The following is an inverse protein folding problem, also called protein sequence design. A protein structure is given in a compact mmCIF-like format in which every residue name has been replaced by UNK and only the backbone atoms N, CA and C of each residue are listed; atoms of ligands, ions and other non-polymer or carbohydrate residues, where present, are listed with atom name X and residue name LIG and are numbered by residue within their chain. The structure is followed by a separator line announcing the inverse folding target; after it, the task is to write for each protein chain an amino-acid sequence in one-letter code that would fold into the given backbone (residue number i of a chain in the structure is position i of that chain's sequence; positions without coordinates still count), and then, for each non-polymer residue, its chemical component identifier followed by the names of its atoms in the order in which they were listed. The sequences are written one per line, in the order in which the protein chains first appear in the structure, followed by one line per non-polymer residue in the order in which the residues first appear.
data_IF_890007962969
#
_entry.id   IF_890007962969
#
_cell.length_a   1.000
_cell.length_b   1.000
_cell.length_c   1.000
_cell.angle_alpha   90.00
_cell.angle_beta   90.00
_cell.angle_gamma   90.00
#
_symmetry.space_group_name_H-M   'P 1'
#
loop_
_entity.id
_entity.type
_entity.pdbx_description
1 polymer ?
#
# COMPACT_ATOMS: atom_id res chain seq x y z
N UNK A 1 4.22 37.86 27.72
CA UNK A 1 2.94 37.33 28.10
C UNK A 1 3.48 35.79 28.14
N UNK A 2 3.29 35.37 29.33
CA UNK A 2 3.59 34.00 29.97
C UNK A 2 3.38 33.37 28.64
N UNK A 3 4.50 32.12 28.75
CA UNK A 3 4.70 30.92 27.99
C UNK A 3 3.91 30.00 28.04
N UNK A 4 2.75 29.85 27.43
CA UNK A 4 2.02 28.44 28.49
C UNK A 4 2.86 27.15 28.27
N UNK A 5 2.22 26.23 29.71
CA UNK A 5 3.03 25.44 29.72
C UNK A 5 2.04 23.84 28.88
N UNK A 6 3.25 23.65 28.32
CA UNK A 6 2.42 22.12 27.36
C UNK A 6 3.08 20.63 27.60
N UNK A 7 1.79 20.15 27.49
CA UNK A 7 2.08 18.83 28.04
C UNK A 7 2.11 17.41 27.04
N UNK A 8 3.10 16.91 26.62
CA UNK A 8 2.60 16.28 25.48
C UNK A 8 2.62 14.75 25.73
N UNK A 9 1.51 14.15 25.49
CA UNK A 9 1.24 12.54 25.52
C UNK A 9 1.53 12.39 24.61
N UNK A 10 2.54 11.28 24.23
CA UNK A 10 3.11 10.32 23.22
C UNK A 10 4.31 10.92 22.52
N UNK A 11 5.45 11.89 23.16
CA UNK A 11 6.48 12.35 22.71
C UNK A 11 7.79 11.99 22.14
N UNK A 12 7.08 10.27 22.26
CA UNK A 12 8.42 9.81 21.69
C UNK A 12 8.15 9.04 20.17
N UNK A 13 6.51 8.91 20.09
CA UNK A 13 6.09 9.04 18.59
C UNK A 13 6.70 9.63 17.59
N UNK A 14 6.17 9.16 16.42
CA UNK A 14 7.18 9.79 15.27
C UNK A 14 6.57 11.47 15.15
N UNK A 15 5.27 11.73 15.17
CA UNK A 15 4.96 13.37 15.29
C UNK A 15 4.93 13.95 16.45
N UNK A 16 5.17 13.28 17.83
CA UNK A 16 4.82 13.66 19.05
C UNK A 16 6.51 14.35 19.79
N UNK A 17 7.42 13.71 19.23
CA UNK A 17 9.08 13.78 18.84
C UNK A 17 9.24 15.21 18.43
N UNK A 18 8.59 15.78 17.00
CA UNK A 18 8.48 17.03 16.39
C UNK A 18 7.62 18.04 17.19
N UNK A 19 6.73 17.51 17.74
CA UNK A 19 5.69 18.25 19.22
C UNK A 19 6.78 19.14 19.77
N UNK A 20 7.55 17.77 20.58
CA UNK A 20 8.53 18.34 21.86
C UNK A 20 9.46 19.17 21.26
N UNK A 21 10.07 18.92 20.71
CA UNK A 21 11.14 19.61 19.86
C UNK A 21 10.58 21.28 19.55
N UNK A 22 9.45 21.32 18.94
CA UNK A 22 8.94 22.81 18.40
C UNK A 22 8.62 23.47 19.44
N UNK A 23 8.17 22.71 20.95
CA UNK A 23 7.80 23.25 22.08
C UNK A 23 8.71 23.96 22.90
N UNK A 24 9.84 23.02 22.85
CA UNK A 24 11.04 23.79 23.17
C UNK A 24 11.72 24.66 22.49
N UNK A 25 11.66 24.82 21.46
CA UNK A 25 12.00 25.54 20.39
C UNK A 25 11.96 27.13 20.52
N UNK A 26 10.52 26.83 20.60
CA UNK A 26 9.30 28.23 21.22
C UNK A 26 9.42 28.85 22.49
N UNK A 27 10.29 28.26 23.28
CA UNK A 27 10.63 28.28 24.89
C UNK A 27 9.21 28.16 25.51
N UNK A 28 8.44 26.90 25.41
CA UNK A 28 7.24 26.93 26.02
C UNK A 28 8.18 25.46 26.75
N UNK A 29 7.56 26.06 28.49
CA UNK A 29 7.74 25.02 29.60
C UNK A 29 7.01 23.53 29.18
N UNK A 30 7.75 22.97 28.74
CA UNK A 30 7.40 21.60 28.11
C UNK A 30 7.44 20.39 29.13
N UNK A 31 6.45 19.94 29.02
CA UNK A 31 5.91 18.44 29.80
C UNK A 31 5.66 17.50 28.65
N UNK A 32 6.54 15.97 29.02
CA UNK A 32 6.84 14.88 28.10
C UNK A 32 5.87 14.17 29.03
N UNK A 33 4.62 13.19 29.07
CA UNK A 33 4.24 12.06 29.33
C UNK A 33 4.96 10.70 29.26
N UNK A 34 5.91 10.37 30.70
CA UNK A 34 6.70 8.96 29.90
C UNK A 34 5.48 7.69 30.52
N UNK A 35 5.68 6.84 30.43
CA UNK A 35 5.14 5.20 31.22
C UNK A 35 5.79 4.51 31.96
N UNK A 36 5.68 4.33 33.17
CA UNK A 36 6.45 3.35 33.96
C UNK A 36 7.27 2.73 33.29
N UNK A 37 6.50 2.02 31.90
CA UNK A 37 6.85 0.80 31.41
C UNK A 37 7.74 0.92 30.08
N UNK A 38 8.35 2.17 30.27
CA UNK A 38 9.19 2.90 28.88
C UNK A 38 10.95 2.32 29.45
N UNK A 39 10.87 1.88 30.33
CA UNK A 39 12.35 1.69 30.38
C UNK A 39 12.67 0.06 29.74
N UNK A 40 11.96 -0.51 29.21
CA UNK A 40 11.99 -1.63 28.60
C UNK A 40 12.39 -1.49 26.91
N UNK A 41 12.53 -0.24 26.72
CA UNK A 41 12.53 0.25 25.09
C UNK A 41 13.78 1.83 25.62
N UNK A 42 14.78 0.98 25.02
CA UNK A 42 15.82 1.76 25.32
C UNK A 42 16.47 2.71 24.15
N UNK A 43 15.61 2.76 23.22
CA UNK A 43 15.44 3.79 22.10
C UNK A 43 14.68 5.07 22.44
N UNK A 44 13.64 4.75 23.37
CA UNK A 44 12.59 5.74 23.90
C UNK A 44 13.15 6.29 24.44
N UNK A 45 13.68 5.56 25.91
CA UNK A 45 14.45 6.13 26.86
C UNK A 45 15.18 7.44 26.72
N UNK A 46 16.27 6.75 25.64
CA UNK A 46 17.40 7.71 25.10
C UNK A 46 16.90 8.84 24.95
N UNK A 47 16.05 9.13 23.88
CA UNK A 47 14.61 9.93 23.26
C UNK A 47 14.31 10.89 24.52
N UNK A 48 13.69 10.31 25.94
CA UNK A 48 13.11 11.06 26.63
C UNK A 48 14.57 11.35 27.40
N UNK A 49 15.67 11.25 27.53
CA UNK A 49 16.76 11.74 28.20
C UNK A 49 16.74 12.86 27.81
N UNK A 50 17.04 13.02 25.83
CA UNK A 50 17.85 13.50 25.18
C UNK A 50 16.58 15.06 25.13
N UNK A 51 15.31 14.63 25.37
CA UNK A 51 14.51 15.98 25.76
C UNK A 51 14.52 16.57 27.09
N UNK A 52 14.82 15.70 27.99
CA UNK A 52 15.01 15.82 30.06
C UNK A 52 16.47 16.92 29.35
N UNK A 53 17.65 16.39 28.71
CA UNK A 53 18.48 17.32 28.40
C UNK A 53 18.42 19.04 27.58
N UNK A 54 17.52 19.24 26.78
CA UNK A 54 16.92 20.13 26.05
C UNK A 54 15.80 21.01 26.78
N UNK A 55 15.82 20.41 28.49
CA UNK A 55 15.10 21.16 29.36
C UNK A 55 13.49 20.93 29.14
N UNK A 56 13.08 19.59 28.66
CA UNK A 56 11.81 19.52 29.13
C UNK A 56 11.43 18.15 30.04
N UNK A 57 10.53 18.23 30.84
CA UNK A 57 10.08 17.71 32.02
C UNK A 57 9.25 16.62 32.02
N UNK A 58 9.78 15.79 32.44
CA UNK A 58 9.36 14.42 32.07
C UNK A 58 7.94 13.76 33.44
N UNK A 59 7.40 13.38 33.25
CA UNK A 59 5.96 13.17 33.98
C UNK A 59 5.68 11.66 33.39
N UNK A 60 5.41 11.05 35.05
CA UNK A 60 5.67 9.76 34.94
C UNK A 60 3.97 9.75 35.10
N UNK A 61 3.21 9.41 34.22
CA UNK A 61 1.85 9.02 34.41
C UNK A 61 1.28 7.96 33.68
N UNK A 62 -0.06 7.15 33.81
CA UNK A 62 -0.47 6.04 32.83
C UNK A 62 -2.03 6.59 32.47
N UNK A 63 -2.51 5.92 31.48
CA UNK A 63 -3.68 7.00 31.21
C UNK A 63 -4.47 6.10 31.67
N UNK A 64 -4.29 4.71 32.14
CA UNK A 64 -5.28 3.62 33.16
C UNK A 64 -4.94 4.35 34.55
N UNK A 65 -4.56 4.76 35.32
CA UNK A 65 -4.30 5.82 36.40
C UNK A 65 -4.84 7.45 35.87
N UNK A 66 -6.19 7.43 36.17
CA UNK A 66 -6.97 8.47 36.16
C UNK A 66 -6.56 9.98 36.85
N UNK A 67 -6.14 9.44 38.51
CA UNK A 67 -5.39 10.58 39.53
C UNK A 67 -4.13 10.79 38.59
N UNK A 68 -3.29 9.69 38.51
CA UNK A 68 -1.77 10.56 37.90
C UNK A 68 -2.12 11.11 36.87
N UNK A 69 -2.91 10.97 35.83
CA UNK A 69 -2.95 11.57 34.51
C UNK A 69 -3.79 12.68 34.91
N UNK A 70 -4.69 13.09 35.49
CA UNK A 70 -5.18 14.24 36.21
C UNK A 70 -4.25 15.16 36.93
N UNK A 71 -3.48 14.45 37.69
CA UNK A 71 -1.96 15.19 38.45
C UNK A 71 -1.38 15.61 37.13
N UNK A 72 -0.99 14.99 36.16
CA UNK A 72 -0.36 15.73 34.93
C UNK A 72 -0.59 16.59 34.43
N UNK A 73 -2.14 16.30 33.81
CA UNK A 73 -2.80 16.89 33.22
C UNK A 73 -2.99 19.12 34.20
N UNK A 74 -3.66 18.98 35.54
CA UNK A 74 -3.06 19.89 36.15
C UNK A 74 -1.79 20.98 36.23
N UNK A 75 -0.40 20.23 35.80
CA UNK A 75 0.50 21.00 36.00
C UNK A 75 0.64 21.87 34.39
N UNK A 76 -0.27 21.63 33.33
CA UNK A 76 0.20 22.51 31.70
C UNK A 76 -1.41 23.05 31.60
N UNK A 77 -0.98 24.08 30.94
CA UNK A 77 -1.80 24.72 30.77
C UNK A 77 -2.82 24.21 28.80
N UNK A 78 -1.88 23.26 28.14
CA UNK A 78 -2.39 23.29 27.04
C UNK A 78 -1.63 21.76 26.89
N UNK A 79 -2.39 20.89 26.30
CA UNK A 79 -2.48 19.32 26.62
C UNK A 79 -2.60 18.90 25.03
N UNK A 80 -1.30 18.27 24.52
CA UNK A 80 -1.49 17.71 23.08
C UNK A 80 -1.30 16.24 22.88
N UNK A 81 -2.07 15.40 22.55
CA UNK A 81 -2.45 13.99 22.63
C UNK A 81 -1.69 14.05 21.24
N UNK A 82 -0.21 13.54 21.11
CA UNK A 82 0.11 12.84 19.86
C UNK A 82 0.16 11.24 19.54
N UNK A 83 -1.03 10.80 20.88
CA UNK A 83 -0.78 9.35 20.34
C UNK A 83 -1.50 8.64 19.19
N UNK A 84 -0.97 7.77 18.33
CA UNK A 84 -1.26 7.07 17.40
C UNK A 84 -3.11 7.21 17.73
N UNK A 85 -4.05 7.08 16.83
CA UNK A 85 -5.21 6.64 17.32
C UNK A 85 -5.24 4.81 17.34
N UNK A 86 -4.54 4.38 16.88
CA UNK A 86 -3.82 3.02 17.36
C UNK A 86 -4.33 2.55 18.87
N UNK A 87 -3.17 3.48 19.62
CA UNK A 87 -3.06 3.70 20.61
C UNK A 87 -4.22 4.00 21.64
N UNK A 88 -5.03 4.54 21.14
CA UNK A 88 -6.11 5.31 21.86
C UNK A 88 -7.12 4.02 22.26
N UNK A 89 -7.46 3.02 20.83
CA UNK A 89 -7.91 1.46 21.18
C UNK A 89 -7.06 0.58 21.71
N UNK A 90 -5.99 0.34 21.97
CA UNK A 90 -5.09 -0.34 22.07
C UNK A 90 -4.65 -0.31 23.97
N UNK A 91 -5.27 0.05 24.12
CA UNK A 91 -4.85 0.13 25.73
C UNK A 91 -5.01 -0.52 27.09
N UNK A 92 -6.36 -1.17 26.24
CA UNK A 92 -7.02 -2.42 27.48
C UNK A 92 -6.48 -3.43 26.80
N UNK A 93 -5.32 -3.46 25.71
CA UNK A 93 -5.04 -5.01 25.24
C UNK A 93 -3.74 -5.21 26.03
N UNK A 94 -3.02 -5.85 26.63
CA UNK A 94 -1.82 -6.40 26.79
C UNK A 94 -0.76 -6.49 25.66
N UNK A 95 0.54 -6.31 25.96
CA UNK A 95 1.04 -5.73 24.96
C UNK A 95 1.65 -6.72 23.88
N UNK A 96 1.42 -8.26 24.04
CA UNK A 96 0.83 -9.26 22.91
C UNK A 96 -0.10 -8.82 22.07
N UNK A 97 -0.89 -7.87 21.82
CA UNK A 97 -1.78 -7.57 20.96
C UNK A 97 -1.25 -6.82 19.28
N UNK A 98 0.17 -5.66 19.58
CA UNK A 98 0.24 -5.63 18.63
C UNK A 98 0.88 -6.00 17.13
N UNK A 99 1.55 -7.42 17.67
CA UNK A 99 1.85 -8.33 16.76
C UNK A 99 0.34 -8.87 16.32
N UNK A 100 -0.64 -9.45 16.83
CA UNK A 100 -1.50 -9.71 16.29
C UNK A 100 -2.45 -9.04 15.61
N UNK A 101 -2.52 -7.21 16.02
CA UNK A 101 -3.31 -6.25 15.21
C UNK A 101 -2.12 -5.77 13.79
N UNK A 102 -0.80 -6.55 13.91
CA UNK A 102 -0.03 -5.93 12.51
C UNK A 102 -0.57 -7.06 11.41
N UNK A 103 -0.58 -8.50 12.54
CA UNK A 103 -1.16 -9.52 11.54
C UNK A 103 -2.62 -9.23 10.76
N UNK A 104 -3.73 -8.93 11.64
CA UNK A 104 -5.32 -8.59 11.29
C UNK A 104 -5.00 -7.39 9.90
N UNK A 105 -4.17 -6.98 9.71
CA UNK A 105 -3.85 -5.60 8.73
C UNK A 105 -3.36 -6.13 7.92
N UNK A 106 -1.96 -7.15 7.87
CA UNK A 106 -1.71 -8.10 6.80
C UNK A 106 -3.32 -8.58 6.32
N UNK A 107 -3.67 -9.21 6.48
CA UNK A 107 -4.72 -10.51 6.09
C UNK A 107 -5.59 -9.09 5.41
N UNK A 108 -6.23 -8.05 6.12
CA UNK A 108 -7.11 -6.96 5.41
C UNK A 108 -6.48 -6.39 3.82
N UNK A 109 -5.18 -5.91 4.32
CA UNK A 109 -4.26 -5.91 3.06
C UNK A 109 -4.00 -6.89 1.75
N UNK A 110 -3.62 -7.96 2.21
CA UNK A 110 -3.86 -8.98 1.28
C UNK A 110 -5.36 -9.10 0.69
N UNK A 111 -6.07 -9.19 1.01
CA UNK A 111 -7.64 -9.06 1.34
C UNK A 111 -7.98 -8.32 -0.05
N UNK A 112 -7.70 -7.04 0.59
CA UNK A 112 -7.18 -5.67 -0.62
C UNK A 112 -6.79 -5.74 -2.09
N UNK A 113 -5.74 -6.60 -2.04
CA UNK A 113 -4.89 -6.87 -3.14
C UNK A 113 -5.72 -7.67 -4.07
N UNK A 114 -6.16 -8.95 -3.79
CA UNK A 114 -6.84 -9.92 -4.17
C UNK A 114 -8.16 -9.26 -4.81
N UNK A 115 -8.84 -8.38 -4.24
CA UNK A 115 -10.19 -7.85 -4.87
C UNK A 115 -9.75 -6.70 -5.96
N UNK A 116 -8.67 -5.87 -5.94
CA UNK A 116 -7.85 -5.30 -7.09
C UNK A 116 -7.86 -6.36 -8.08
N UNK A 117 -7.28 -7.63 -7.71
CA UNK A 117 -6.55 -8.58 -8.73
C UNK A 117 -7.97 -8.87 -9.59
N UNK A 118 -8.58 -9.18 -8.79
CA UNK A 118 -10.46 -9.56 -9.19
C UNK A 118 -11.00 -8.83 -10.26
N UNK A 119 -10.81 -7.60 -9.96
CA UNK A 119 -11.63 -6.30 -10.85
C UNK A 119 -10.60 -6.03 -12.07
N UNK A 120 -9.19 -6.27 -11.75
CA UNK A 120 -8.29 -6.48 -12.89
C UNK A 120 -8.64 -7.62 -14.24
N UNK A 121 -8.59 -8.64 -13.45
CA UNK A 121 -9.27 -9.92 -14.40
C UNK A 121 -10.52 -9.44 -15.19
N UNK A 122 -11.54 -8.95 -14.03
CA UNK A 122 -12.89 -8.62 -15.08
C UNK A 122 -13.10 -7.74 -15.91
N UNK A 123 -12.15 -6.35 -15.89
CA UNK A 123 -12.03 -5.27 -16.94
C UNK A 123 -11.22 -6.11 -18.08
N UNK A 124 -10.26 -6.85 -17.61
CA UNK A 124 -9.49 -6.94 -18.64
C UNK A 124 -9.72 -8.57 -19.89
N UNK A 125 -10.77 -9.24 -19.37
CA UNK A 125 -11.29 -10.17 -20.11
C UNK A 125 -11.97 -9.40 -20.84
N UNK A 126 -13.11 -8.06 -20.37
CA UNK A 126 -13.60 -7.36 -21.15
C UNK A 126 -13.01 -6.70 -22.51
N UNK A 127 -11.89 -6.35 -21.92
CA UNK A 127 -11.02 -5.73 -22.74
C UNK A 127 -10.46 -6.72 -24.08
N UNK A 128 -10.21 -8.03 -23.72
CA UNK A 128 -9.40 -9.30 -24.51
C UNK A 128 -10.74 -9.51 -25.64
N UNK A 129 -12.09 -9.44 -24.82
CA UNK A 129 -13.29 -10.07 -25.83
C UNK A 129 -13.25 -8.64 -26.86
N UNK A 130 -13.64 -7.29 -26.68
CA UNK A 130 -13.78 -5.72 -27.30
C UNK A 130 -12.52 -6.28 -29.02
N UNK A 131 -10.97 -6.43 -28.07
CA UNK A 131 -10.19 -6.71 -28.83
C UNK A 131 -9.91 -7.58 -30.46
N UNK A 132 -10.73 -8.92 -29.56
CA UNK A 132 -11.05 -10.12 -30.60
C UNK A 132 -11.89 -10.01 -31.53
N UNK A 133 -13.32 -9.27 -31.00
CA UNK A 133 -13.82 -9.04 -31.80
C UNK A 133 -13.66 -7.96 -32.93
N UNK A 134 -12.91 -7.04 -32.76
CA UNK A 134 -12.40 -5.83 -33.24
C UNK A 134 -11.66 -6.59 -34.63
N UNK A 135 -10.55 -7.69 -33.72
CA UNK A 135 -9.76 -8.40 -35.00
C UNK A 135 -10.63 -9.32 -35.59
N UNK A 136 -11.76 -10.03 -35.23
CA UNK A 136 -12.17 -10.94 -36.21
C UNK A 136 -13.52 -10.34 -37.10
N UNK A 137 -14.29 -9.68 -36.52
CA UNK A 137 -15.37 -8.92 -37.24
C UNK A 137 -15.54 -7.58 -38.49
N UNK A 138 -13.84 -7.01 -38.00
CA UNK A 138 -14.19 -6.01 -39.14
C UNK A 138 -12.91 -5.75 -40.45
N UNK A 139 -13.86 -6.51 -41.34
CA UNK A 139 -13.34 -6.42 -42.78
C UNK A 139 -12.98 -5.29 -43.34
N UNK A 140 -13.53 -4.13 -42.95
CA UNK A 140 -13.60 -2.56 -43.11
C UNK A 140 -12.16 -1.67 -42.88
N UNK A 141 -11.56 -2.05 -41.93
CA UNK A 141 -10.32 -1.41 -40.57
C UNK A 141 -8.89 -2.12 -41.18
N UNK A 142 -7.68 -1.27 -41.05
CA UNK A 142 -6.34 -1.50 -40.85
C UNK A 142 -5.72 -2.51 -40.75
N UNK A 143 -5.54 -3.71 -41.45
CA UNK A 143 -5.24 -5.20 -40.96
C UNK A 143 -4.06 -5.00 -40.08
N UNK A 144 -3.17 -3.93 -40.45
CA UNK A 144 -2.17 -4.17 -39.19
C UNK A 144 -3.02 -3.70 -38.03
N UNK A 145 -3.70 -2.69 -37.31
CA UNK A 145 -4.78 -2.65 -36.26
C UNK A 145 -5.06 -3.86 -35.65
N UNK A 146 -5.84 -4.29 -36.78
CA UNK A 146 -6.59 -5.49 -36.65
C UNK A 146 -5.82 -6.70 -36.21
N UNK A 147 -4.63 -6.62 -36.60
CA UNK A 147 -3.35 -7.69 -36.08
C UNK A 147 -3.17 -7.55 -34.65
N UNK A 148 -2.65 -6.27 -34.65
CA UNK A 148 -2.15 -5.80 -33.40
C UNK A 148 -3.37 -5.75 -31.80
N UNK A 149 -4.65 -5.35 -32.38
CA UNK A 149 -5.65 -5.74 -31.46
C UNK A 149 -6.00 -7.23 -31.21
N UNK A 150 -5.79 -7.97 -31.88
CA UNK A 150 -5.65 -9.33 -31.79
C UNK A 150 -4.34 -10.12 -30.74
N UNK A 151 -3.21 -9.72 -31.30
CA UNK A 151 -2.18 -10.05 -30.46
C UNK A 151 -2.00 -9.34 -28.62
N UNK A 152 -2.48 -8.24 -28.64
CA UNK A 152 -2.87 -7.80 -27.04
C UNK A 152 -3.89 -7.95 -26.58
N UNK A 153 -5.10 -8.20 -27.26
CA UNK A 153 -6.10 -9.12 -26.92
C UNK A 153 -5.92 -10.84 -26.27
N UNK A 154 -5.14 -11.26 -27.09
CA UNK A 154 -4.83 -12.80 -26.21
C UNK A 154 -3.65 -12.90 -25.64
N UNK A 155 -2.55 -11.63 -25.33
CA UNK A 155 -2.03 -10.82 -24.10
C UNK A 155 -2.67 -11.12 -22.69
N UNK A 156 -3.69 -10.24 -23.26
CA UNK A 156 -4.69 -10.14 -21.67
C UNK A 156 -4.84 -11.39 -21.35
N UNK A 157 -5.21 -12.59 -22.07
CA UNK A 157 -6.22 -13.45 -21.31
C UNK A 157 -4.92 -14.56 -20.63
N UNK A 158 -3.39 -14.54 -20.92
CA UNK A 158 -2.31 -14.83 -20.45
C UNK A 158 -2.28 -13.86 -18.73
N UNK A 159 -1.90 -12.41 -18.94
CA UNK A 159 -1.89 -11.43 -17.71
C UNK A 159 -3.18 -11.66 -16.90
N UNK A 160 -4.71 -11.93 -17.62
CA UNK A 160 -5.46 -12.59 -16.32
C UNK A 160 -5.10 -13.87 -15.79
N UNK A 161 -4.55 -14.80 -16.18
CA UNK A 161 -4.35 -16.19 -15.78
C UNK A 161 -3.33 -15.69 -14.75
N UNK A 162 -2.32 -15.23 -15.05
CA UNK A 162 -0.86 -14.74 -14.01
C UNK A 162 -2.06 -14.03 -12.69
N UNK A 163 -2.66 -13.17 -12.72
CA UNK A 163 -3.54 -12.69 -11.62
C UNK A 163 -4.33 -13.73 -11.10
N UNK A 164 -4.84 -14.75 -11.79
CA UNK A 164 -5.65 -15.27 -11.05
C UNK A 164 -4.75 -16.56 -10.03
N UNK A 165 -3.32 -16.69 -10.77
CA UNK A 165 -2.36 -17.67 -10.26
C UNK A 165 -1.71 -17.05 -8.55
N UNK A 166 -1.62 -15.44 -9.18
CA UNK A 166 -1.25 -14.84 -8.20
C UNK A 166 -2.05 -14.37 -6.78
N UNK A 167 -3.91 -13.87 -7.33
CA UNK A 167 -4.46 -14.49 -6.19
C UNK A 167 -5.21 -15.54 -5.58
N UNK A 168 -4.63 -16.51 -6.49
CA UNK A 168 -4.56 -18.23 -5.68
C UNK A 168 -3.45 -18.22 -4.48
N UNK A 169 -2.17 -17.84 -4.79
CA UNK A 169 -0.99 -17.80 -3.77
C UNK A 169 -1.29 -16.94 -3.04
N UNK A 170 -1.93 -15.99 -3.14
CA UNK A 170 -1.87 -14.34 -1.84
C UNK A 170 -3.13 -15.31 -0.96
N UNK A 171 -4.16 -15.97 -1.19
CA UNK A 171 -5.27 -16.41 -0.61
C UNK A 171 -4.74 -17.64 0.47
N UNK A 172 -4.41 -18.75 -0.48
CA UNK A 172 -4.02 -20.13 -0.06
C UNK A 172 -2.51 -20.22 1.09
N UNK A 173 -1.77 -19.35 0.53
CA UNK A 173 -0.54 -19.17 1.09
C UNK A 173 -0.42 -17.80 2.35
N UNK A 174 -0.91 -17.12 1.82
CA UNK A 174 -1.16 -15.83 3.37
C UNK A 174 -2.00 -15.73 4.18
N UNK A 175 -3.21 -15.39 3.23
CA UNK A 175 -4.36 -15.14 3.90
C UNK A 175 -4.97 -16.39 4.76
N UNK A 176 -5.36 -16.98 4.29
CA UNK A 176 -5.77 -18.55 4.98
C UNK A 176 -4.70 -18.91 5.74
N UNK A 177 -3.60 -18.97 6.13
CA UNK A 177 -2.87 -19.44 7.28
C UNK A 177 -2.74 -18.48 8.46
N UNK A 178 -2.76 -16.97 7.49
CA UNK A 178 -2.59 -16.29 9.08
C UNK A 178 -4.41 -16.22 9.80
N UNK A 179 -5.59 -16.13 8.89
CA UNK A 179 -6.59 -16.55 9.55
C UNK A 179 -6.73 -17.89 10.36
N UNK A 180 -6.09 -18.51 10.07
CA UNK A 180 -6.22 -20.43 10.64
C UNK A 180 -5.75 -19.85 12.22
N UNK A 181 -4.43 -19.31 11.98
CA UNK A 181 -4.04 -18.71 13.28
C UNK A 181 -4.63 -18.02 14.41
N UNK A 182 -5.48 -16.90 14.22
CA UNK A 182 -6.32 -16.18 14.59
C UNK A 182 -7.40 -16.82 15.51
N UNK A 183 -7.58 -18.11 14.68
CA UNK A 183 -8.66 -19.28 15.29
C UNK A 183 -7.59 -20.10 15.71
N UNK A 184 -6.92 -20.33 16.01
CA UNK A 184 -6.57 -21.69 15.99
C UNK A 184 -6.33 -22.93 17.45
N UNK A 185 -6.46 -23.62 18.05
CA UNK A 185 -6.78 -23.92 19.21
C UNK A 185 -5.99 -24.11 19.89
N UNK A 186 -4.36 -23.78 19.79
CA UNK A 186 -2.94 -23.95 20.52
C UNK A 186 -3.46 -21.81 21.22
N UNK A 187 -4.06 -21.16 20.67
CA UNK A 187 -4.22 -19.78 21.27
C UNK A 187 -5.94 -19.90 22.06
N UNK A 188 -6.78 -20.59 21.34
CA UNK A 188 -7.75 -21.52 22.62
C UNK A 188 -7.28 -21.51 23.64
N UNK A 189 -6.73 -22.43 23.64
CA UNK A 189 -6.02 -23.19 25.21
C UNK A 189 -5.28 -22.50 26.03
N UNK A 190 -4.71 -21.66 25.29
CA UNK A 190 -3.42 -20.48 26.00
C UNK A 190 -4.50 -19.66 26.64
N UNK A 191 -5.25 -19.18 26.14
CA UNK A 191 -6.53 -17.99 26.46
C UNK A 191 -7.68 -18.87 27.80
N UNK A 192 -7.47 -20.47 27.87
CA UNK A 192 -8.19 -20.62 28.54
C UNK A 192 -7.57 -20.83 29.54
N UNK A 193 -6.38 -21.52 30.12
CA UNK A 193 -5.30 -20.99 30.77
C UNK A 193 -5.50 -19.67 31.63
N UNK A 194 -5.27 -18.76 30.93
CA UNK A 194 -5.37 -17.59 31.05
C UNK A 194 -6.56 -16.94 31.99
N UNK A 195 -7.55 -17.79 31.18
CA UNK A 195 -9.47 -17.29 32.15
C UNK A 195 -9.19 -18.08 33.52
N UNK A 196 -8.44 -19.38 33.38
CA UNK A 196 -8.57 -19.77 34.67
C UNK A 196 -7.76 -19.47 35.87
N UNK A 197 -6.48 -18.70 35.35
CA UNK A 197 -5.68 -18.15 36.49
C UNK A 197 -6.29 -16.72 36.08
N UNK A 198 -7.48 -15.98 35.71
CA UNK A 198 -8.13 -14.45 36.16
C UNK A 198 -9.04 -15.35 36.76
N UNK A 199 -9.53 -16.20 37.18
CA UNK A 199 -10.69 -16.59 37.91
C UNK A 199 -10.29 -16.82 38.97
N UNK A 200 -9.10 -17.51 39.59
CA UNK A 200 -8.23 -18.17 40.63
C UNK A 200 -8.15 -16.91 41.22
N UNK A 201 -7.37 -15.51 40.46
CA UNK A 201 -7.16 -14.46 40.95
C UNK A 201 -8.09 -13.97 41.63
N UNK A 202 -9.66 -13.74 41.12
CA UNK A 202 -10.54 -13.00 41.68
C UNK A 202 -10.90 -14.29 42.70
N UNK A 203 -11.20 -15.56 42.84
CA UNK A 203 -10.92 -16.01 44.13
C UNK A 203 -10.33 -15.62 45.18
N UNK A 204 -8.83 -15.73 44.94
CA UNK A 204 -8.28 -15.49 45.53
C UNK A 204 -8.46 -13.72 46.60
N UNK A 205 -9.24 -12.68 46.11
CA UNK A 205 -9.30 -11.11 46.13
C UNK A 205 -10.47 -11.32 47.36
N UNK A 206 -11.37 -12.56 46.66
CA UNK A 206 -12.53 -12.67 47.71
C UNK A 206 -11.87 -13.17 48.99
N UNK A 207 -11.21 -14.48 48.95
CA UNK A 207 -10.74 -15.02 50.07
C UNK A 207 -9.95 -13.82 51.05
N UNK A 208 -9.14 -13.05 50.39
CA UNK A 208 -8.06 -12.57 51.01
C UNK A 208 -9.32 -11.08 51.74
N UNK A 209 -10.24 -10.50 50.78
CA UNK A 209 -11.34 -10.04 51.89
C UNK A 209 -12.25 -10.63 52.77
N UNK A 210 -12.40 -11.87 52.70
CA UNK A 210 -12.64 -12.78 53.84
C UNK A 210 -11.63 -13.10 55.39
N UNK A 211 -10.76 -13.33 54.88
CA UNK A 211 -9.77 -13.53 55.78
C UNK A 211 -9.40 -11.90 57.02
N UNK A 212 -9.60 -10.55 56.08
CA UNK A 212 -9.57 -9.38 56.68
C UNK A 212 -10.97 -9.65 57.52
N UNK A 213 -12.02 -9.97 57.07
CA UNK A 213 -13.08 -9.82 58.06
C UNK A 213 -13.25 -10.53 59.48
N UNK A 214 -12.54 -11.93 58.96
CA UNK A 214 -12.58 -12.97 60.22
C UNK A 214 -11.38 -12.50 61.19
N UNK A 215 -9.77 -11.94 60.46
CA UNK A 215 -9.26 -10.95 61.50
C UNK A 215 -9.68 -10.25 62.25
N UNK A 216 -10.98 -9.82 62.21
CA UNK A 216 -11.47 -8.22 62.72
C UNK A 216 -12.41 -8.86 63.38
N UNK A 217 -13.01 -9.90 63.36
CA UNK A 217 -13.56 -10.48 64.85
C UNK A 217 -12.83 -11.43 65.02
N UNK A 218 -11.88 -12.21 64.75
CA UNK A 218 -10.88 -12.72 66.29
C UNK A 218 -10.08 -11.44 67.00
N UNK A 219 -9.59 -9.86 66.71
CA UNK A 219 -9.57 -8.90 67.08
C UNK A 219 -10.69 -8.73 68.65
N UNK A 220 -11.74 -8.59 67.99
CA UNK A 220 -13.03 -7.78 68.85
C UNK A 220 -13.27 -9.52 69.80
N UNK A 221 -13.17 -10.26 69.42
CA UNK A 221 -13.51 -12.18 70.54
C UNK A 221 -12.45 -12.82 70.14
N UNK A 222 -11.44 -12.54 70.62
CA UNK A 222 -10.78 -14.09 70.54
C UNK A 222 -10.98 -15.61 71.18
N UNK A 223 -12.52 -15.56 70.60
CA UNK A 223 -13.18 -17.47 70.84
C UNK A 223 -11.99 -17.91 70.07
N UNK A 224 -11.81 -19.60 70.40
CA UNK A 224 -11.37 -20.63 69.50
C UNK A 224 -11.51 -20.84 68.34
N UNK A 225 -12.98 -20.95 68.50
CA UNK A 225 -13.49 -21.04 66.98
C UNK A 225 -13.46 -20.05 66.19
N UNK A 226 -13.37 -18.68 66.17
CA UNK A 226 -12.91 -17.55 65.23
C UNK A 226 -11.39 -18.00 65.09
N UNK A 227 -10.47 -17.94 65.75
CA UNK A 227 -9.25 -18.08 65.65
C UNK A 227 -8.71 -19.40 64.76
N UNK A 228 -9.45 -20.85 65.16
CA UNK A 228 -9.87 -22.25 64.04
C UNK A 228 -9.73 -21.64 63.03
N UNK A 229 -11.28 -20.99 62.65
CA UNK A 229 -11.92 -20.28 61.20
C UNK A 229 -10.50 -19.77 60.31
N UNK A 230 -10.39 -18.44 61.17
CA UNK A 230 -9.58 -17.30 60.77
C UNK A 230 -7.86 -18.75 60.61
N UNK A 231 -7.38 -19.31 60.86
CA UNK A 231 -6.32 -20.46 60.49
C UNK A 231 -6.84 -21.26 59.56
N UNK A 232 -7.95 -21.78 59.30
CA UNK A 232 -8.29 -22.77 58.06
C UNK A 232 -8.44 -21.26 56.70
N UNK A 233 -8.55 -20.29 56.58
CA UNK A 233 -8.86 -19.47 55.99
C UNK A 233 -7.71 -19.12 55.58
N UNK A 234 -6.50 -18.62 56.02
CA UNK A 234 -5.43 -18.60 56.01
C UNK A 234 -4.65 -19.55 54.92
N UNK A 235 -4.99 -21.08 55.71
CA UNK A 235 -3.77 -22.00 55.08
C UNK A 235 -4.67 -22.26 53.50
N UNK A 236 -5.77 -22.10 53.31
CA UNK A 236 -6.55 -21.66 52.01
C UNK A 236 -5.44 -21.04 51.17
N UNK A 237 -5.39 -19.97 51.73
CA UNK A 237 -4.85 -18.70 50.82
C UNK A 237 -3.40 -18.94 50.68
N UNK A 238 -2.54 -20.16 51.40
CA UNK A 238 -1.63 -20.32 50.90
C UNK A 238 -1.66 -20.88 49.82
N UNK A 239 -2.22 -22.24 49.95
CA UNK A 239 -2.17 -23.27 48.70
C UNK A 239 -3.08 -22.57 47.30
N UNK A 240 -4.11 -21.33 47.95
CA UNK A 240 -4.32 -20.56 46.65
C UNK A 240 -3.40 -20.47 45.57
N UNK A 241 -2.53 -19.53 46.64
CA UNK A 241 -1.63 -18.24 46.17
C UNK A 241 -0.70 -19.88 45.95
N UNK A 242 -0.18 -20.30 46.07
CA UNK A 242 0.74 -21.54 45.36
C UNK A 242 0.19 -22.04 43.97
N UNK A 243 -0.97 -22.67 43.90
CA UNK A 243 -1.80 -22.88 42.53
C UNK A 243 -2.12 -21.98 41.61
N UNK A 244 -1.96 -20.83 42.14
CA UNK A 244 -2.04 -19.38 41.27
C UNK A 244 -0.97 -19.34 40.89
N UNK A 245 0.19 -19.45 41.62
CA UNK A 245 1.45 -18.68 41.35
C UNK A 245 1.74 -20.34 39.95
N UNK A 246 1.91 -21.35 39.93
CA UNK A 246 1.95 -22.54 39.11
C UNK A 246 1.68 -21.80 37.77
N UNK A 247 -0.42 -22.10 37.56
CA UNK A 247 -0.89 -21.61 36.91
C UNK A 247 -0.43 -20.56 36.10
N UNK A 248 -0.19 -18.88 36.58
CA UNK A 248 -0.01 -18.23 36.26
C UNK A 248 1.60 -17.95 35.29
N UNK A 249 2.35 -19.01 35.95
CA UNK A 249 3.49 -19.25 35.15
C UNK A 249 3.29 -20.44 33.57
N UNK A 250 2.60 -21.32 33.86
CA UNK A 250 1.49 -21.95 32.82
C UNK A 250 1.13 -20.71 31.68
N UNK A 251 0.09 -19.90 32.13
CA UNK A 251 -0.37 -19.19 31.36
C UNK A 251 0.28 -18.55 30.51
N UNK A 252 1.38 -17.82 31.26
CA UNK A 252 2.11 -17.17 30.99
C UNK A 252 3.28 -17.30 29.57
N UNK A 253 3.63 -18.89 29.95
CA UNK A 253 4.38 -19.33 28.71
C UNK A 253 3.88 -20.06 27.40
N UNK A 254 2.52 -20.67 27.94
CA UNK A 254 1.51 -20.78 26.85
C UNK A 254 1.17 -19.56 26.03
N UNK A 255 1.25 -18.43 26.64
CA UNK A 255 0.98 -16.78 25.50
C UNK A 255 2.05 -16.96 24.97
N UNK A 256 2.98 -17.13 25.48
CA UNK A 256 4.65 -16.23 25.21
C UNK A 256 4.83 -17.25 24.03
N UNK A 257 4.41 -18.75 23.90
CA UNK A 257 4.75 -19.63 23.13
C UNK A 257 4.26 -19.39 21.67
N UNK A 258 2.60 -19.38 21.86
CA UNK A 258 1.73 -18.91 21.04
C UNK A 258 2.16 -17.51 20.60
N UNK A 259 2.56 -16.77 20.71
CA UNK A 259 3.09 -15.54 20.20
C UNK A 259 4.58 -15.32 19.54
N UNK A 260 5.06 -16.29 19.89
CA UNK A 260 6.19 -16.78 19.21
C UNK A 260 6.30 -17.34 18.25
N UNK A 261 5.27 -18.23 18.24
CA UNK A 261 4.31 -19.24 16.97
C UNK A 261 4.03 -17.88 16.31
N UNK A 262 3.57 -17.31 16.20
CA UNK A 262 2.43 -16.23 15.88
C UNK A 262 3.84 -15.23 14.89
N UNK A 263 3.95 -14.85 15.32
CA UNK A 263 5.62 -13.64 14.58
C UNK A 263 6.09 -14.71 13.54
N UNK A 264 6.49 -15.83 13.88
CA UNK A 264 7.28 -16.72 12.98
C UNK A 264 6.92 -16.83 12.00
N UNK A 265 5.63 -17.67 11.83
CA UNK A 265 4.76 -17.76 10.73
C UNK A 265 4.38 -16.24 9.98
N UNK A 266 3.82 -15.72 10.52
CA UNK A 266 3.55 -14.36 10.19
C UNK A 266 4.39 -13.80 9.24
N UNK A 267 5.99 -13.83 9.65
CA UNK A 267 7.12 -13.25 8.85
C UNK A 267 7.29 -14.39 8.08
N UNK A 268 6.51 -15.78 7.79
CA UNK A 268 7.33 -16.59 6.87
C UNK A 268 6.02 -16.23 5.84
N UNK A 269 5.14 -15.94 6.28
CA UNK A 269 3.89 -16.30 5.27
C UNK A 269 4.31 -14.31 4.38
N UNK A 270 5.16 -13.46 4.85
CA UNK A 270 5.31 -11.88 4.56
C UNK A 270 6.28 -12.18 3.83
N UNK A 271 6.83 -12.87 3.41
CA UNK A 271 8.14 -13.08 2.76
C UNK A 271 8.04 -13.71 1.84
N UNK A 272 7.11 -15.42 1.70
CA UNK A 272 6.39 -15.42 0.79
C UNK A 272 5.42 -14.90 0.05
N UNK A 273 4.59 -14.18 0.61
CA UNK A 273 3.83 -12.67 -0.39
C UNK A 273 4.75 -12.36 -0.78
N UNK A 274 5.40 -11.73 -0.58
CA UNK A 274 6.97 -10.52 -1.34
C UNK A 274 7.45 -11.05 -2.46
N UNK A 275 7.90 -12.61 -2.47
CA UNK A 275 8.17 -13.23 -3.45
C UNK A 275 7.07 -13.70 -4.27
N UNK A 276 6.26 -14.34 -3.97
CA UNK A 276 4.95 -14.09 -4.69
C UNK A 276 4.78 -13.17 -5.83
N UNK A 277 4.79 -11.79 -5.50
CA UNK A 277 4.56 -10.40 -5.84
C UNK A 277 5.25 -10.67 -6.94
N UNK A 278 6.71 -10.60 -6.55
CA UNK A 278 8.12 -9.92 -7.08
C UNK A 278 7.66 -11.25 -8.50
N UNK A 279 7.66 -12.28 -8.56
CA UNK A 279 7.49 -13.65 -9.26
C UNK A 279 6.74 -13.44 -10.28
N UNK A 280 5.45 -12.52 -10.20
CA UNK A 280 3.72 -12.29 -10.81
C UNK A 280 4.39 -11.15 -11.93
N UNK A 281 5.16 -9.99 -11.06
CA UNK A 281 5.36 -9.25 -11.70
C UNK A 281 6.38 -9.28 -13.14
N UNK A 282 7.17 -10.39 -12.75
CA UNK A 282 8.35 -10.27 -13.67
C UNK A 282 7.35 -10.93 -14.78
N UNK A 283 6.51 -12.22 -14.50
CA UNK A 283 5.67 -13.03 -14.94
C UNK A 283 5.04 -11.88 -16.74
N UNK A 284 4.55 -11.01 -15.73
CA UNK A 284 3.56 -10.11 -16.25
C UNK A 284 4.65 -9.37 -17.55
N UNK A 285 5.97 -8.56 -17.58
CA UNK A 285 6.77 -7.97 -18.22
C UNK A 285 7.10 -9.16 -19.02
N UNK A 286 7.67 -10.32 -18.77
CA UNK A 286 7.67 -11.31 -20.13
C UNK A 286 6.46 -11.28 -20.62
N UNK A 287 5.06 -11.29 -20.70
CA UNK A 287 3.93 -11.37 -21.50
C UNK A 287 3.85 -10.13 -22.24
N UNK A 288 4.38 -9.48 -22.21
CA UNK A 288 4.33 -7.80 -22.27
C UNK A 288 5.57 -7.43 -23.41
N UNK A 289 6.84 -7.83 -22.78
CA UNK A 289 7.64 -8.06 -24.18
C UNK A 289 7.53 -8.68 -25.12
N UNK A 290 6.94 -9.96 -24.98
CA UNK A 290 6.74 -10.96 -26.03
C UNK A 290 5.36 -10.24 -26.92
N UNK A 291 4.47 -9.84 -26.39
CA UNK A 291 3.17 -8.99 -27.13
C UNK A 291 3.72 -7.54 -27.59
N UNK A 292 4.97 -6.87 -27.18
CA UNK A 292 5.38 -5.90 -27.80
C UNK A 292 6.07 -5.98 -28.84
N UNK A 293 7.27 -7.05 -28.91
CA UNK A 293 8.13 -7.68 -30.09
C UNK A 293 7.32 -8.02 -31.03
N UNK A 294 6.05 -8.87 -30.51
CA UNK A 294 5.28 -8.58 -32.08
C UNK A 294 4.99 -7.89 -32.88
N UNK A 295 4.00 -7.21 -31.77
CA UNK A 295 3.43 -5.97 -32.46
C UNK A 295 4.30 -5.02 -33.02
N UNK A 296 5.79 -5.04 -32.95
CA UNK A 296 6.65 -3.79 -33.75
C UNK A 296 7.22 -4.34 -34.80
N UNK A 297 7.49 -5.92 -34.77
CA UNK A 297 7.36 -6.89 -36.08
C UNK A 297 6.39 -6.52 -37.06
N UNK A 298 5.01 -6.36 -36.54
CA UNK A 298 4.22 -6.29 -37.41
C UNK A 298 4.37 -4.94 -38.40
N UNK A 299 4.60 -3.62 -37.03
CA UNK A 299 5.00 -2.61 -37.18
C UNK A 299 5.52 -1.93 -38.27
N UNK A 300 7.11 -2.97 -38.24
CA UNK A 300 7.92 -2.79 -39.14
C UNK A 300 7.69 -3.44 -40.86
N UNK A 301 6.70 -4.51 -40.28
CA UNK A 301 6.35 -5.05 -42.16
C UNK A 301 5.87 -4.25 -42.67
N UNK A 302 4.56 -3.21 -42.07
CA UNK A 302 4.42 -2.40 -42.83
C UNK A 302 4.45 -0.94 -43.35
N UNK A 303 5.93 -0.72 -42.41
CA UNK A 303 6.43 0.55 -42.74
C UNK A 303 7.45 0.30 -44.19
N UNK A 304 7.61 -0.98 -44.34
CA UNK A 304 8.54 -1.24 -45.29
C UNK A 304 7.23 -2.17 -46.58
N UNK A 305 6.45 -2.40 -46.51
CA UNK A 305 5.58 -2.49 -47.80
C UNK A 305 5.16 -1.45 -48.49
N UNK A 306 5.13 -2.07 -49.45
CA UNK A 306 4.73 -1.46 -50.90
C UNK A 306 3.57 -0.48 -50.79
N UNK A 307 3.07 0.56 -51.21
CA UNK A 307 1.91 0.79 -50.85
C UNK A 307 0.82 0.61 -51.73
N UNK A 308 -0.30 -0.38 -50.96
CA UNK A 308 -1.52 -1.10 -51.54
C UNK A 308 -1.99 -0.07 -51.74
N UNK A 309 -2.27 -0.03 -53.37
CA UNK A 309 -3.60 0.64 -53.43
C UNK A 309 -4.95 0.14 -53.29
N UNK A 310 -5.73 0.32 -51.93
CA UNK A 310 -6.91 -0.37 -51.93
C UNK A 310 -7.56 0.23 -52.54
N UNK A 311 -8.84 -0.48 -53.73
CA UNK A 311 -9.61 -0.34 -54.39
C UNK A 311 -11.05 0.47 -53.84
N UNK A 312 -10.93 1.05 -53.07
CA UNK A 312 -12.08 1.89 -52.39
C UNK A 312 -12.43 3.22 -53.75
N UNK A 313 -13.53 2.81 -54.38
CA UNK A 313 -14.06 3.29 -54.94
C UNK A 313 -13.14 4.90 -55.28
N UNK A 314 -12.71 5.79 -56.68
CA UNK A 314 -12.64 6.94 -57.19
C UNK A 314 -12.23 7.55 -55.82
N UNK A 315 -11.39 8.07 -55.95
CA UNK A 315 -10.47 9.63 -56.07
C UNK A 315 -8.94 9.46 -56.88
N UNK A 316 -8.63 9.59 -57.85
CA UNK A 316 -7.17 9.30 -58.27
C UNK A 316 -6.15 9.84 -57.25
N UNK A 317 -5.35 9.67 -56.86
CA UNK A 317 -4.29 9.44 -55.68
C UNK A 317 -3.02 10.13 -56.41
N UNK A 318 -3.24 11.13 -56.08
CA UNK A 318 -2.46 11.68 -56.89
C UNK A 318 -1.13 11.55 -55.92
N UNK A 319 0.06 11.47 -56.16
CA UNK A 319 1.46 10.99 -55.03
C UNK A 319 1.72 12.56 -54.88
N UNK A 320 1.68 12.65 -53.71
CA UNK A 320 2.42 14.12 -53.03
C UNK A 320 3.54 13.54 -52.87
N UNK A 321 5.16 14.27 -52.84
CA UNK A 321 6.55 14.14 -51.74
C UNK A 321 6.39 15.80 -51.05
N UNK A 322 7.77 15.79 -50.71
CA UNK A 322 8.03 16.91 -49.77
C UNK A 322 9.83 16.76 -50.56
N UNK A 323 9.80 17.91 -51.33
CA UNK A 323 11.21 18.15 -51.72
C UNK A 323 12.11 19.91 -51.83
N UNK A 324 13.10 19.45 -51.33
CA UNK A 324 14.44 20.65 -51.15
C UNK A 324 14.23 21.38 -53.16
N UNK A 325 14.42 22.41 -53.16
CA UNK A 325 14.46 23.36 -54.42
C UNK A 325 16.46 23.20 -54.49
N UNK A 326 16.46 22.98 -55.47
CA UNK A 326 18.38 22.70 -55.72
C UNK A 326 18.65 23.65 -57.11
N UNK A 327 17.80 24.23 -57.62
CA UNK A 327 18.04 25.38 -58.38
C UNK A 327 16.89 26.42 -58.19
N UNK A 328 17.26 28.01 -58.76
CA UNK A 328 16.57 29.43 -58.14
C UNK A 328 15.94 29.01 -59.68
N UNK A 329 14.29 29.25 -59.27
CA UNK A 329 13.35 29.51 -60.60
C UNK A 329 12.68 30.90 -60.54
N UNK A 330 12.82 31.83 -61.50
CA UNK A 330 12.38 32.82 -61.22
C UNK A 330 10.44 32.95 -62.34
N UNK A 331 9.45 32.69 -61.76
CA UNK A 331 8.14 32.63 -62.38
C UNK A 331 8.39 33.96 -62.87
N UNK A 332 7.69 34.00 -63.99
CA UNK A 332 7.29 34.79 -65.53
C UNK A 332 5.82 35.25 -65.44
N UNK A 333 5.48 34.35 -65.10
CA UNK A 333 3.70 34.89 -64.97
C UNK A 333 2.88 34.59 -63.77
N UNK A 334 2.29 35.48 -63.03
CA UNK A 334 1.56 35.20 -62.22
C UNK A 334 0.95 33.75 -61.21
N UNK A 335 0.85 32.86 -62.24
CA UNK A 335 0.86 31.93 -61.96
C UNK A 335 1.73 30.79 -61.71
N UNK A 336 2.83 31.29 -61.97
CA UNK A 336 4.38 30.91 -61.32
C UNK A 336 4.83 31.15 -59.95
N UNK A 337 4.98 30.17 -59.43
CA UNK A 337 6.05 30.39 -58.28
C UNK A 337 7.10 30.33 -58.49
N UNK A 338 8.11 31.73 -58.13
CA UNK A 338 9.80 31.69 -58.02
C UNK A 338 9.97 30.95 -56.97
N UNK A 339 11.28 30.05 -56.83
CA UNK A 339 11.48 29.41 -56.24
C UNK A 339 12.82 29.58 -55.83
N UNK A 340 13.69 29.49 -54.57
CA UNK A 340 15.38 29.65 -54.15
C UNK A 340 15.70 28.64 -53.47
N UNK A 341 16.81 28.29 -53.83
CA UNK A 341 17.90 27.01 -53.56
C UNK A 341 16.93 27.44 -51.66
N UNK A 342 17.11 25.73 -51.23
CA UNK A 342 16.41 26.01 -49.83
C UNK A 342 15.07 25.59 -49.65
N UNK A 343 14.50 26.25 -50.07
CA UNK A 343 13.11 26.12 -50.15
C UNK A 343 12.53 24.90 -50.13
N UNK A 344 11.37 24.08 -49.70
CA UNK A 344 10.53 23.16 -49.61
C UNK A 344 9.37 23.15 -50.05
N UNK A 345 9.07 21.98 -51.14
CA UNK A 345 8.05 22.69 -52.19
C UNK A 345 6.93 20.46 -51.91
N UNK A 346 6.02 20.92 -52.07
CA UNK A 346 5.10 19.46 -52.49
C UNK A 346 5.11 19.42 -53.87
N UNK A 347 5.55 18.39 -54.02
CA UNK A 347 5.56 17.78 -55.58
C UNK A 347 4.38 16.54 -56.29
N UNK A 348 3.50 17.10 -56.70
CA UNK A 348 2.57 15.96 -56.57
C UNK A 348 2.72 15.54 -58.62
N UNK A 349 2.62 14.17 -58.05
CA UNK A 349 3.13 13.13 -59.73
C UNK A 349 1.97 12.80 -59.88
N UNK A 350 1.43 13.67 -61.38
CA UNK A 350 0.09 13.07 -61.43
C UNK A 350 0.67 11.69 -62.46
N UNK A 351 0.21 10.08 -61.94
CA UNK A 351 0.06 8.90 -63.00
C UNK A 351 -0.56 8.62 -64.30
N UNK A 352 -0.04 10.24 -65.06
CA UNK A 352 -1.04 10.13 -66.37
C UNK A 352 0.56 9.70 -67.46
N UNK A 353 -0.32 9.19 -68.23
CA UNK A 353 0.69 8.77 -69.67
C UNK A 353 1.69 9.74 -70.46
N UNK A 354 1.93 10.83 -70.03
CA UNK A 354 3.33 12.15 -70.16
C UNK A 354 3.35 12.59 -69.33
N UNK A 355 4.45 11.98 -68.54
CA UNK A 355 5.13 12.26 -66.99
C UNK A 355 5.03 14.05 -67.16
N UNK A 356 4.32 15.10 -66.86
CA UNK A 356 4.60 16.09 -66.37
C UNK A 356 4.22 15.81 -64.95
N UNK A 357 5.10 16.40 -64.11
CA UNK A 357 5.37 17.14 -62.29
C UNK A 357 4.50 18.61 -62.34
N UNK A 358 3.50 18.58 -61.80
CA UNK A 358 3.06 20.01 -61.28
C UNK A 358 3.41 19.63 -60.11
N UNK A 359 3.78 21.22 -59.27
CA UNK A 359 4.61 21.42 -58.13
C UNK A 359 3.49 22.57 -56.94
N UNK A 360 3.34 22.04 -56.37
CA UNK A 360 2.22 23.02 -55.35
C UNK A 360 3.06 23.34 -53.97
N UNK A 361 2.61 24.68 -53.57
CA UNK A 361 2.76 25.21 -52.52
C UNK A 361 1.78 25.32 -51.52
N UNK A 362 1.63 25.34 -50.15
CA UNK A 362 0.30 25.85 -49.62
C UNK A 362 0.70 27.12 -49.16
N UNK A 363 0.04 27.64 -49.69
CA UNK A 363 0.29 29.56 -48.35
C UNK A 363 -0.61 29.22 -47.50
N UNK A 364 -1.00 30.02 -46.41
CA UNK A 364 -1.46 29.63 -45.19
C UNK A 364 -3.03 29.95 -45.33
N UNK A 365 -3.16 31.00 -46.73
CA UNK A 365 -4.24 31.24 -46.87
C UNK A 365 -4.38 31.06 -48.27
N UNK A 366 -6.00 30.14 -48.50
CA UNK A 366 -6.32 29.99 -49.60
C UNK A 366 -5.06 29.19 -50.59
N UNK A 367 -5.84 27.65 -51.45
CA UNK A 367 -5.16 26.78 -52.56
C UNK A 367 -5.28 27.33 -53.61
N UNK A 368 -4.10 28.34 -53.92
CA UNK A 368 -4.20 28.73 -55.34
C UNK A 368 -3.42 27.55 -56.15
N UNK A 369 -4.19 26.82 -57.59
CA UNK A 369 -3.15 26.02 -57.82
C UNK A 369 -2.17 26.92 -59.25
N UNK A 370 -0.53 26.98 -58.28
CA UNK A 370 0.04 27.63 -59.33
C UNK A 370 1.25 26.24 -60.21
N UNK A 371 0.57 26.34 -61.28
CA UNK A 371 1.37 25.64 -62.69
C UNK A 371 2.83 25.97 -62.19
N UNK A 372 3.88 25.33 -61.47
CA UNK A 372 5.62 25.85 -61.68
C UNK A 372 5.61 24.73 -63.82
N UNK A 373 6.21 25.76 -64.57
CA UNK A 373 6.43 25.37 -65.61
C UNK A 373 7.49 24.48 -66.31
N UNK A 374 7.25 23.45 -67.08
CA UNK A 374 8.37 22.19 -67.37
C UNK A 374 9.97 22.51 -66.68
N UNK A 375 10.39 22.27 -65.78
CA UNK A 375 11.21 22.14 -65.33
C UNK A 375 11.64 20.78 -64.62
N UNK A 376 11.75 19.82 -65.81
CA UNK A 376 12.21 18.53 -64.85
C UNK A 376 12.09 17.90 -65.84
N UNK A 377 12.58 18.41 -66.93
CA UNK A 377 12.86 17.11 -68.47
C UNK A 377 14.72 16.34 -68.37
N UNK A 378 14.37 15.31 -67.44
CA UNK A 378 15.27 14.39 -67.43
C UNK A 378 16.63 14.64 -68.18
N UNK A 379 18.01 15.02 -67.29
CA UNK A 379 19.05 14.70 -67.38
C UNK A 379 19.77 14.61 -66.29
#
# INVERSE_FOLDING_TARGET
MEKSRVLVVGGTGYIGRRLVRASLAQGHPTLVLLRAEIGLDIDKLQMLLSFKAQGARLVEASLEDHAGLLAAVAHANVVVSAMSGAHIRNHNSPKGDTGRDFQKDIVRAAEGLVSIGNKHIEVGTKFSEDCYRYGSENNASDEALRKAASLYGGALINIEKEYEDFNRILSSQTIDPLRAMAIGGPLEDARGLAQRYSRMRHEAEILSTEIARRKARVREAPIAEHTTKLQQSEARMIEHKASMAVLGKEAAAALAAVESQQQRVTLQRLVGAAEAEKLFHLRLAAILDDVEAEMSSEKQRRESAPPIISSHKRAEKAQYFLAEVMHNFNGTTEKELSLIVGDYVVVRQETGQNGRHQLYRKTHNDSEILEVGRAVQQA
#
